data_IF_850197148520
#
_entry.id   IF_850197148520
#
_cell.length_a   1.000
_cell.length_b   1.000
_cell.length_c   1.000
_cell.angle_alpha   90.00
_cell.angle_beta   90.00
_cell.angle_gamma   90.00
#
_symmetry.space_group_name_H-M   'P 1'
#
loop_
_entity.id
_entity.type
_entity.pdbx_description
1 polymer ?
#
# COMPACT_ATOMS: atom_id res chain seq x y z
N UNK A 1 -15.76 26.83 -4.18
CA UNK A 1 -14.93 25.43 -4.86
C UNK A 1 -13.57 25.95 -4.51
N UNK A 2 -12.73 24.87 -4.33
CA UNK A 2 -11.66 24.72 -4.34
C UNK A 2 -10.60 25.09 -5.22
N UNK A 3 -9.19 25.72 -5.31
CA UNK A 3 -8.19 25.97 -6.46
C UNK A 3 -7.71 24.67 -6.63
N UNK A 4 -6.96 24.25 -8.00
CA UNK A 4 -6.80 22.97 -7.75
C UNK A 4 -4.85 23.05 -7.00
N UNK A 5 -4.76 24.41 -6.43
CA UNK A 5 -3.47 24.89 -5.49
C UNK A 5 -4.13 23.58 -4.28
N UNK A 6 -5.11 23.98 -3.86
CA UNK A 6 -5.61 23.54 -2.52
C UNK A 6 -6.27 21.77 -2.67
N UNK A 7 -6.35 21.46 -3.83
CA UNK A 7 -6.92 20.22 -4.38
C UNK A 7 -5.46 19.49 -3.77
N UNK A 8 -4.80 19.63 -4.88
CA UNK A 8 -3.38 19.33 -4.93
C UNK A 8 -2.25 18.91 -3.26
N UNK A 9 -2.63 20.15 -2.25
CA UNK A 9 -2.23 20.69 -1.23
C UNK A 9 -3.30 19.31 -0.53
N UNK A 10 -4.44 19.34 -0.56
CA UNK A 10 -5.23 18.08 0.41
C UNK A 10 -4.81 17.31 0.12
N UNK A 11 -4.69 16.76 -0.92
CA UNK A 11 -4.30 15.55 -1.85
C UNK A 11 -3.27 14.79 -1.07
N UNK A 12 -2.07 15.50 -1.03
CA UNK A 12 -0.55 15.88 -0.07
C UNK A 12 -0.57 14.97 1.07
N UNK A 13 -1.60 15.95 1.25
CA UNK A 13 -1.68 15.49 3.27
C UNK A 13 -2.14 14.66 3.36
N UNK A 14 -3.18 14.20 2.79
CA UNK A 14 -4.05 12.98 2.81
C UNK A 14 -3.03 11.74 2.50
N UNK A 15 -2.41 11.80 1.64
CA UNK A 15 -1.56 10.58 1.20
C UNK A 15 -0.45 10.65 2.05
N UNK A 16 0.26 11.69 2.32
CA UNK A 16 1.34 11.55 4.18
C UNK A 16 1.03 10.85 5.18
N UNK A 17 -0.54 11.59 5.65
CA UNK A 17 -0.76 10.81 6.67
C UNK A 17 -1.34 9.44 6.56
N UNK A 18 -1.62 8.75 5.27
CA UNK A 18 -2.16 7.23 5.20
C UNK A 18 -0.72 6.32 5.14
N UNK A 19 0.45 7.02 4.50
CA UNK A 19 1.20 6.58 4.42
C UNK A 19 2.07 6.25 5.97
N UNK A 20 2.07 7.42 6.78
CA UNK A 20 2.69 7.25 8.14
C UNK A 20 2.21 6.58 8.98
N UNK A 21 0.55 6.24 8.57
CA UNK A 21 -0.82 5.36 9.45
C UNK A 21 -0.26 4.32 9.19
N UNK A 22 -0.13 4.10 8.01
CA UNK A 22 0.30 2.73 7.61
C UNK A 22 1.59 1.61 7.86
N UNK A 23 2.76 2.87 8.57
CA UNK A 23 4.26 2.59 8.49
C UNK A 23 3.91 2.15 10.19
N UNK A 24 3.35 3.06 10.55
CA UNK A 24 3.04 2.62 12.39
C UNK A 24 2.11 1.53 12.32
N UNK A 25 0.82 1.28 11.64
CA UNK A 25 0.06 0.23 11.80
C UNK A 25 1.06 -1.15 11.76
N UNK A 26 1.81 -1.44 10.80
CA UNK A 26 2.72 -2.37 10.34
C UNK A 26 3.45 -2.47 11.79
N UNK A 27 4.30 -1.98 11.99
CA UNK A 27 5.27 -1.76 13.48
C UNK A 27 4.02 -2.13 14.50
N UNK A 28 3.06 -1.76 14.77
CA UNK A 28 2.31 -2.21 15.76
C UNK A 28 1.75 -3.39 15.90
N UNK A 29 1.06 -3.48 14.29
CA UNK A 29 0.90 -5.45 14.15
C UNK A 29 1.94 -6.33 14.50
N UNK A 30 3.24 -6.32 14.22
CA UNK A 30 4.40 -7.31 14.35
C UNK A 30 4.25 -7.08 16.67
N UNK A 31 4.53 -5.99 17.04
CA UNK A 31 4.39 -6.36 18.64
C UNK A 31 2.78 -6.69 18.92
N UNK A 32 2.06 -6.65 18.47
CA UNK A 32 1.00 -7.14 19.18
C UNK A 32 0.56 -8.42 18.57
N UNK A 33 1.24 -9.02 17.90
CA UNK A 33 1.26 -10.75 17.61
C UNK A 33 2.07 -11.62 18.18
N UNK A 34 3.18 -10.23 18.57
CA UNK A 34 4.36 -11.24 19.59
C UNK A 34 4.12 -11.13 20.50
N UNK A 35 3.50 -10.07 21.49
CA UNK A 35 2.75 -10.40 22.61
C UNK A 35 1.69 -11.24 22.47
N UNK A 36 0.78 -11.70 21.94
CA UNK A 36 -0.40 -12.16 21.89
C UNK A 36 -0.12 -13.20 21.64
N UNK A 37 1.28 -13.83 20.74
CA UNK A 37 1.73 -15.82 20.98
C UNK A 37 2.24 -15.37 22.10
N UNK A 38 2.85 -14.90 22.70
CA UNK A 38 3.44 -14.93 24.18
C UNK A 38 2.07 -15.46 25.32
N UNK A 39 1.33 -14.69 25.02
CA UNK A 39 0.43 -14.70 26.43
C UNK A 39 -0.05 -16.78 25.95
N UNK A 40 -0.76 -17.05 24.71
CA UNK A 40 -1.10 -18.14 24.64
C UNK A 40 -0.63 -19.17 25.01
N UNK A 41 0.96 -18.79 24.92
CA UNK A 41 2.15 -19.72 25.00
C UNK A 41 2.13 -20.01 26.77
N UNK A 42 2.21 -19.31 27.70
CA UNK A 42 2.15 -19.15 28.61
C UNK A 42 0.21 -19.18 29.43
N UNK A 43 -0.24 -19.40 28.62
CA UNK A 43 -1.70 -19.75 28.94
C UNK A 43 -2.01 -21.74 28.36
N UNK A 44 -1.04 -22.11 27.49
CA UNK A 44 -1.32 -23.51 27.56
C UNK A 44 -0.18 -24.18 28.78
N UNK A 45 -1.06 -24.59 29.06
CA UNK A 45 -0.33 -25.62 30.08
C UNK A 45 0.35 -26.86 29.43
N UNK A 46 1.38 -27.54 29.91
CA UNK A 46 2.71 -28.34 29.17
C UNK A 46 1.68 -29.32 29.19
N UNK A 47 0.85 -29.60 27.88
CA UNK A 47 0.74 -31.20 27.28
C UNK A 47 2.37 -31.88 27.33
N UNK A 48 2.36 -32.42 28.39
CA UNK A 48 3.59 -33.56 28.67
C UNK A 48 3.38 -34.31 27.16
N UNK A 49 4.54 -34.30 26.68
CA UNK A 49 4.79 -34.67 25.43
C UNK A 49 5.22 -36.10 25.41
N UNK A 50 4.07 -36.60 25.89
CA UNK A 50 4.26 -38.39 25.22
C UNK A 50 4.92 -38.43 23.67
N UNK A 51 6.38 -38.51 24.22
CA UNK A 51 7.06 -38.97 23.06
C UNK A 51 6.89 -40.84 22.07
N UNK A 52 5.67 -40.70 21.83
CA UNK A 52 5.35 -41.80 20.57
C UNK A 52 5.06 -41.48 19.33
N UNK A 53 6.13 -40.77 18.37
CA UNK A 53 6.08 -40.88 16.86
C UNK A 53 6.29 -42.07 16.37
N UNK A 54 5.44 -43.48 16.19
CA UNK A 54 6.52 -44.31 15.22
C UNK A 54 6.98 -43.66 13.72
N UNK A 55 8.19 -43.70 13.63
CA UNK A 55 8.75 -43.50 12.29
C UNK A 55 8.07 -43.81 11.24
N UNK A 56 7.77 -42.66 10.06
CA UNK A 56 7.13 -43.04 9.32
C UNK A 56 7.81 -43.54 8.09
N UNK A 57 7.41 -44.62 7.45
CA UNK A 57 8.41 -44.38 5.99
C UNK A 57 8.75 -43.53 5.58
N UNK A 58 9.76 -43.20 4.70
CA UNK A 58 10.21 -42.24 3.88
C UNK A 58 9.11 -42.54 2.59
N UNK A 59 8.78 -41.38 1.81
CA UNK A 59 8.15 -41.73 0.86
C UNK A 59 9.37 -41.42 -0.41
N UNK A 60 8.61 -42.07 -1.41
CA UNK A 60 9.48 -42.18 -2.79
C UNK A 60 9.87 -41.08 -3.54
N UNK A 61 11.19 -40.46 -3.63
CA UNK A 61 11.74 -39.55 -4.23
C UNK A 61 10.60 -39.44 -5.93
N UNK A 62 10.08 -38.19 -5.77
CA UNK A 62 8.61 -37.61 -6.64
C UNK A 62 9.87 -37.50 -8.09
N UNK A 63 9.99 -38.19 -9.56
CA UNK A 63 10.93 -37.63 -10.52
C UNK A 63 10.77 -36.27 -10.34
N UNK A 64 11.21 -35.45 -10.96
CA UNK A 64 11.80 -34.12 -11.41
C UNK A 64 10.88 -33.87 -12.74
N UNK A 65 9.60 -33.27 -12.89
CA UNK A 65 8.51 -32.90 -14.41
C UNK A 65 9.73 -31.74 -14.74
N UNK A 66 9.79 -31.93 -15.98
CA UNK A 66 10.87 -31.47 -17.20
C UNK A 66 9.96 -30.08 -17.15
N UNK A 67 10.73 -29.23 -17.53
CA UNK A 67 10.57 -27.44 -17.27
C UNK A 67 9.44 -27.13 -18.64
N UNK A 68 8.72 -26.68 -18.34
CA UNK A 68 7.82 -26.34 -19.68
C UNK A 68 8.50 -25.60 -20.47
N UNK A 69 8.31 -25.50 -22.43
CA UNK A 69 9.27 -24.53 -23.10
C UNK A 69 8.50 -23.25 -22.37
N UNK A 70 9.29 -21.95 -22.45
CA UNK A 70 8.97 -20.56 -22.59
C UNK A 70 7.49 -20.24 -23.40
N UNK A 71 6.20 -20.07 -23.09
CA UNK A 71 5.55 -19.03 -24.27
C UNK A 71 5.79 -18.12 -24.75
N UNK A 72 6.39 -18.51 -26.35
CA UNK A 72 6.12 -17.17 -26.96
C UNK A 72 5.33 -15.52 -26.79
N UNK A 73 6.04 -14.86 -25.94
CA UNK A 73 5.17 -13.41 -25.88
C UNK A 73 4.29 -13.25 -26.79
N UNK A 74 3.30 -13.16 -26.40
CA UNK A 74 1.87 -13.13 -27.17
C UNK A 74 1.87 -11.29 -27.65
N UNK A 75 1.64 -11.11 -28.68
CA UNK A 75 1.91 -9.69 -29.51
C UNK A 75 1.19 -8.66 -28.58
N UNK A 76 1.22 -7.75 -27.94
CA UNK A 76 0.43 -6.63 -27.66
C UNK A 76 -1.16 -6.37 -27.78
N UNK A 77 -1.80 -7.50 -26.86
CA UNK A 77 -3.41 -7.12 -27.53
C UNK A 77 -3.38 -5.60 -27.61
N UNK A 78 -4.14 -5.35 -28.40
CA UNK A 78 -4.60 -3.49 -28.70
C UNK A 78 -5.44 -3.29 -27.57
N UNK A 79 -4.60 -2.18 -26.88
CA UNK A 79 -5.52 -1.80 -25.40
C UNK A 79 -6.77 -1.02 -25.64
N UNK A 80 -7.66 -1.51 -25.17
CA UNK A 80 -9.09 -1.27 -25.56
C UNK A 80 -9.04 0.48 -25.20
N UNK A 81 -9.49 1.48 -26.11
CA UNK A 81 -9.59 3.48 -26.32
C UNK A 81 -10.12 3.56 -24.59
N UNK A 82 -9.13 3.43 -23.96
CA UNK A 82 -9.69 4.47 -22.95
C UNK A 82 -9.54 6.03 -23.13
N UNK A 83 -9.72 5.97 -24.02
CA UNK A 83 -10.87 7.82 -23.20
C UNK A 83 -9.74 9.09 -22.87
N UNK A 84 -10.34 9.96 -23.00
CA UNK A 84 -9.39 11.63 -22.62
C UNK A 84 -8.38 11.51 -21.52
N UNK A 85 -8.56 10.33 -20.05
CA UNK A 85 -8.06 10.45 -19.16
C UNK A 85 -6.44 9.92 -19.68
N UNK A 86 -6.35 8.74 -20.47
CA UNK A 86 -4.89 8.40 -20.79
C UNK A 86 -4.36 9.73 -22.31
N UNK A 87 -5.11 10.12 -22.53
CA UNK A 87 -3.85 11.45 -23.23
C UNK A 87 -3.52 12.59 -21.96
N UNK A 88 -4.44 13.16 -21.18
CA UNK A 88 -4.02 14.05 -20.21
C UNK A 88 -2.96 13.29 -19.31
N UNK A 89 -3.06 11.81 -18.74
CA UNK A 89 -2.36 11.33 -17.91
C UNK A 89 -0.45 11.17 -19.03
N UNK A 90 -0.68 10.67 -20.14
CA UNK A 90 0.49 10.71 -20.74
C UNK A 90 1.37 11.97 -21.18
N UNK A 91 0.43 13.16 -21.33
CA UNK A 91 0.88 14.13 -21.86
C UNK A 91 1.62 14.85 -20.90
N UNK A 92 0.84 15.03 -18.87
CA UNK A 92 1.82 15.21 -17.89
C UNK A 92 3.12 14.45 -17.93
N UNK A 93 2.88 13.08 -18.44
CA UNK A 93 3.91 12.68 -17.91
C UNK A 93 5.31 12.67 -19.28
N UNK A 94 5.06 12.97 -20.06
CA UNK A 94 6.15 13.22 -20.94
C UNK A 94 6.81 14.33 -20.41
N UNK A 95 5.93 15.75 -19.92
CA UNK A 95 6.39 16.72 -20.03
C UNK A 95 7.85 16.69 -18.30
N UNK A 96 7.20 15.68 -17.32
CA UNK A 96 7.32 15.93 -15.83
C UNK A 96 8.83 14.45 -16.36
N UNK A 97 8.74 13.84 -17.22
CA UNK A 97 10.25 13.17 -17.25
C UNK A 97 11.17 13.63 -18.07
N UNK A 98 10.54 14.66 -19.17
CA UNK A 98 11.71 15.22 -19.36
C UNK A 98 12.55 16.69 -18.43
N UNK A 99 11.77 17.00 -17.27
CA UNK A 99 12.09 18.03 -16.23
C UNK A 99 12.72 17.04 -15.11
N UNK A 100 12.39 15.81 -14.79
CA UNK A 100 12.55 15.22 -13.86
C UNK A 100 13.89 14.16 -14.12
N UNK A 101 13.94 13.92 -15.23
CA UNK A 101 15.45 13.07 -15.54
C UNK A 101 16.39 13.16 -15.48
N UNK A 102 17.48 11.99 -14.52
CA UNK A 102 18.46 12.83 -13.55
C UNK A 102 20.10 13.56 -14.52
N UNK A 103 20.00 13.10 -15.84
CA UNK A 103 20.53 13.73 -16.78
C UNK A 103 20.30 15.69 -17.03
N UNK A 104 19.41 15.96 -16.05
CA UNK A 104 19.22 17.31 -16.03
C UNK A 104 19.14 18.21 -14.88
N UNK A 105 19.43 19.26 -14.57
CA UNK A 105 19.79 20.23 -13.47
C UNK A 105 19.08 20.35 -12.08
N UNK A 106 17.72 19.90 -12.39
CA UNK A 106 16.93 19.85 -11.30
C UNK A 106 16.03 18.20 -11.52
N UNK A 107 16.56 17.09 -12.17
CA UNK A 107 15.79 15.73 -12.17
C UNK A 107 17.07 15.24 -10.97
N UNK A 108 16.40 14.09 -10.72
CA UNK A 108 16.77 13.31 -9.26
C UNK A 108 16.32 11.76 -9.83
N UNK A 109 17.40 10.94 -9.57
CA UNK A 109 16.52 9.11 -9.79
C UNK A 109 15.22 9.09 -9.10
N UNK A 110 15.28 9.99 -8.13
CA UNK A 110 14.20 9.21 -6.68
C UNK A 110 12.78 9.91 -7.52
N UNK A 111 12.89 11.24 -7.76
CA UNK A 111 11.88 11.97 -8.24
C UNK A 111 11.24 11.52 -9.78
N UNK A 112 12.11 10.84 -10.85
CA UNK A 112 11.71 10.24 -11.86
C UNK A 112 11.16 8.88 -11.37
N UNK A 113 12.11 8.20 -10.58
CA UNK A 113 10.87 6.97 -10.23
C UNK A 113 9.41 6.98 -9.72
N UNK A 114 9.60 8.76 -8.99
CA UNK A 114 8.50 8.85 -8.66
C UNK A 114 7.04 8.97 -9.50
N UNK A 115 7.53 9.60 -10.68
CA UNK A 115 6.94 9.87 -11.68
C UNK A 115 6.46 8.81 -12.82
N UNK A 116 7.41 8.54 -13.08
CA UNK A 116 7.23 6.52 -13.51
C UNK A 116 6.52 5.69 -12.73
N UNK A 117 6.12 5.80 -11.50
CA UNK A 117 5.70 4.72 -10.55
C UNK A 117 3.90 5.38 -10.73
N UNK A 118 3.82 6.72 -10.92
CA UNK A 118 2.89 7.55 -11.14
C UNK A 118 2.10 7.23 -11.64
N UNK A 119 2.51 7.39 -13.25
CA UNK A 119 2.37 6.85 -14.47
C UNK A 119 1.79 5.50 -14.68
N UNK A 120 2.56 4.84 -14.04
CA UNK A 120 2.88 3.16 -14.40
C UNK A 120 1.44 2.60 -13.66
N UNK A 121 1.29 3.01 -12.67
CA UNK A 121 -0.32 3.23 -11.52
C UNK A 121 -1.51 3.66 -12.19
N UNK A 122 -1.55 4.61 -13.25
CA UNK A 122 -2.62 5.51 -13.48
C UNK A 122 -2.80 6.56 -12.99
N UNK A 123 -1.92 6.76 -11.54
CA UNK A 123 -2.22 7.95 -10.66
C UNK A 123 -2.03 9.06 -11.41
N UNK A 124 -3.18 9.47 -11.93
CA UNK A 124 -3.24 11.02 -12.80
C UNK A 124 -3.37 11.79 -11.28
N UNK A 125 -3.83 11.80 -10.54
CA UNK A 125 -3.96 12.95 -9.06
C UNK A 125 -1.99 13.40 -8.73
N UNK A 126 -1.57 12.06 -8.60
CA UNK A 126 -0.33 12.21 -8.08
C UNK A 126 0.64 12.79 -9.38
N UNK A 127 0.66 12.41 -10.35
CA UNK A 127 1.12 13.22 -11.56
C UNK A 127 0.97 14.74 -11.53
N UNK A 128 -0.89 14.77 -11.44
CA UNK A 128 -1.15 16.44 -11.69
C UNK A 128 -0.09 17.34 -10.54
N UNK A 129 -0.80 16.81 -9.16
CA UNK A 129 0.09 17.39 -7.77
C UNK A 129 1.34 17.46 -8.68
N UNK A 130 2.22 16.85 -8.95
CA UNK A 130 3.88 17.07 -8.98
C UNK A 130 3.94 18.31 -10.37
N UNK A 131 3.20 18.12 -11.40
CA UNK A 131 3.15 18.70 -12.64
C UNK A 131 2.67 20.32 -12.10
N UNK A 132 2.29 20.66 -11.02
CA UNK A 132 1.78 21.99 -10.54
C UNK A 132 2.88 22.46 -9.93
N UNK A 133 3.67 21.54 -8.88
CA UNK A 133 4.82 22.31 -8.50
C UNK A 133 6.33 22.68 -9.31
N UNK A 134 5.90 21.82 -10.89
CA UNK A 134 7.08 22.12 -12.02
C UNK A 134 6.39 23.21 -12.95
N UNK A 135 5.12 23.68 -12.47
CA UNK A 135 4.59 25.27 -12.92
C UNK A 135 3.93 24.35 -14.42
N UNK A 136 3.59 23.28 -14.54
CA UNK A 136 3.27 22.68 -15.64
C UNK A 136 1.54 22.98 -16.38
N UNK A 137 1.26 24.00 -16.89
CA UNK A 137 -0.15 24.07 -17.58
C UNK A 137 -0.62 22.60 -17.28
N UNK A 138 -1.92 22.70 -16.68
CA UNK A 138 -2.76 21.79 -16.21
C UNK A 138 -4.41 22.20 -16.49
N UNK A 139 -5.20 21.43 -17.68
CA UNK A 139 -6.36 22.13 -17.86
C UNK A 139 -7.24 22.02 -17.20
N UNK A 140 -8.12 23.31 -16.76
CA UNK A 140 -9.16 23.72 -15.36
C UNK A 140 -10.40 22.78 -15.83
N UNK A 141 -10.28 22.22 -16.44
CA UNK A 141 -11.78 21.02 -16.60
C UNK A 141 -11.51 19.54 -16.14
N UNK A 142 -10.56 19.71 -14.87
CA UNK A 142 -10.11 18.58 -14.01
C UNK A 142 -11.17 18.43 -13.23
N UNK A 143 -11.69 17.14 -13.36
CA UNK A 143 -13.48 16.92 -12.28
C UNK A 143 -13.04 17.08 -11.28
N UNK A 144 -13.38 17.74 -10.50
CA UNK A 144 -13.29 17.83 -8.89
C UNK A 144 -13.52 16.51 -7.74
N UNK A 145 -14.46 16.02 -8.60
CA UNK A 145 -15.04 15.01 -7.85
C UNK A 145 -13.75 13.64 -7.55
N UNK A 146 -12.81 13.56 -8.32
CA UNK A 146 -11.99 12.78 -8.52
C UNK A 146 -11.22 12.86 -6.97
N UNK A 147 -10.67 14.55 -6.94
CA UNK A 147 -9.60 14.52 -5.59
C UNK A 147 -10.53 14.33 -4.45
N UNK A 148 -11.97 14.62 -4.39
CA UNK A 148 -13.03 14.61 -3.28
C UNK A 148 -12.83 13.17 -3.02
N UNK A 149 -13.32 12.07 -4.14
CA UNK A 149 -13.39 10.82 -3.77
C UNK A 149 -12.09 9.70 -3.78
N UNK A 150 -10.75 10.45 -3.95
CA UNK A 150 -9.68 9.88 -3.16
C UNK A 150 -8.92 10.01 -2.20
N UNK A 151 -8.98 11.46 -1.54
CA UNK A 151 -8.99 12.47 -0.22
C UNK A 151 -10.05 11.29 0.61
N UNK A 152 -11.51 10.60 -0.36
CA UNK A 152 -12.59 10.22 0.93
C UNK A 152 -11.73 8.60 0.97
N UNK A 153 -11.18 8.23 0.43
CA UNK A 153 -10.83 6.89 0.10
C UNK A 153 -9.68 6.57 1.19
N UNK A 154 -8.52 7.80 1.06
CA UNK A 154 -7.66 7.52 2.27
C UNK A 154 -8.13 8.14 3.93
N UNK A 155 -8.70 8.78 3.72
CA UNK A 155 -9.55 9.20 5.23
C UNK A 155 -9.81 7.82 5.71
N UNK A 156 -10.96 7.24 4.71
CA UNK A 156 -12.01 5.77 5.02
C UNK A 156 -10.77 4.77 5.88
N UNK A 157 -9.39 4.60 4.80
CA UNK A 157 -8.44 3.91 5.11
C UNK A 157 -7.95 4.27 6.59
N UNK A 158 -7.65 5.48 6.95
CA UNK A 158 -6.65 5.86 7.94
C UNK A 158 -7.72 5.64 9.10
N UNK A 159 -9.01 5.95 9.48
CA UNK A 159 -9.31 5.78 9.93
C UNK A 159 -10.19 4.28 10.39
N UNK A 160 -10.41 3.14 9.36
CA UNK A 160 -10.05 1.70 9.79
C UNK A 160 -9.03 1.15 10.36
N UNK A 161 -7.64 1.61 9.74
CA UNK A 161 -6.61 0.82 10.66
C UNK A 161 -6.33 1.58 12.10
N UNK A 162 -6.89 2.56 12.33
CA UNK A 162 -7.29 3.27 13.67
C UNK A 162 -8.13 2.75 14.28
N UNK A 163 -8.70 1.99 14.08
CA UNK A 163 -9.85 1.05 14.76
C UNK A 163 -9.60 -0.51 15.19
N UNK A 164 -8.67 -0.61 14.26
CA UNK A 164 -8.09 -2.24 14.74
C UNK A 164 -7.60 -2.48 15.81
N UNK A 165 -7.57 -3.80 16.14
CA UNK A 165 -7.08 -4.04 17.50
C UNK A 165 -5.49 -3.69 17.52
N UNK A 166 -5.04 -4.08 16.96
CA UNK A 166 -3.68 -3.81 17.01
C UNK A 166 -2.86 -2.45 17.26
N UNK A 167 -3.71 -1.63 16.53
CA UNK A 167 -3.65 0.36 16.86
C UNK A 167 -4.60 0.48 17.87
N UNK A 168 -5.31 0.03 18.44
CA UNK A 168 -5.97 0.11 19.48
C UNK A 168 -5.46 -0.57 21.04
N UNK A 169 -4.91 -1.23 20.86
CA UNK A 169 -3.80 -1.84 21.66
C UNK A 169 -2.52 -1.32 21.71
N UNK A 170 -2.22 -1.04 20.77
CA UNK A 170 -0.56 -0.18 21.20
C UNK A 170 -0.68 1.87 21.69
N UNK A 171 -1.87 1.77 21.84
CA UNK A 171 -2.01 2.82 22.21
C UNK A 171 -2.80 2.98 23.64
N UNK A 172 -3.14 2.18 24.12
CA UNK A 172 -3.74 1.79 25.17
C UNK A 172 -2.84 1.58 26.57
N UNK A 173 -3.43 2.03 27.66
CA UNK A 173 -2.46 1.69 29.05
C UNK A 173 -2.63 0.03 29.40
N UNK A 174 -1.94 -0.02 30.09
CA UNK A 174 -1.17 -2.07 30.38
C UNK A 174 -2.49 -2.67 30.84
N UNK A 175 -3.32 -2.07 31.81
CA UNK A 175 -4.69 -2.50 31.71
C UNK A 175 -5.86 -2.75 30.83
N UNK A 176 -5.61 -1.48 29.50
CA UNK A 176 -6.55 -1.68 28.48
C UNK A 176 -5.89 -2.96 27.53
N UNK A 177 -4.50 -2.87 27.58
CA UNK A 177 -4.23 -3.86 26.69
C UNK A 177 -4.54 -5.42 27.03
N UNK A 178 -4.53 -5.67 28.44
CA UNK A 178 -4.92 -6.93 28.87
C UNK A 178 -6.01 -7.37 28.69
N UNK A 179 -7.13 -6.14 28.76
CA UNK A 179 -8.88 -6.36 28.42
C UNK A 179 -9.12 -6.16 26.53
N UNK A 180 -7.90 -6.05 26.06
CA UNK A 180 -8.24 -5.86 24.74
C UNK A 180 -7.79 -7.69 24.20
N UNK A 181 -6.61 -8.25 24.66
CA UNK A 181 -6.68 -9.55 24.74
C UNK A 181 -7.54 -10.95 25.45
N UNK A 182 -7.96 -10.36 26.20
CA UNK A 182 -9.20 -11.16 27.09
C UNK A 182 -10.14 -11.23 26.38
N UNK A 183 -10.68 -10.25 25.32
CA UNK A 183 -12.01 -9.84 24.99
C UNK A 183 -11.42 -10.53 22.81
N UNK A 184 -10.45 -10.73 22.99
CA UNK A 184 -10.22 -11.42 21.60
C UNK A 184 -10.36 -13.06 21.90
N UNK A 185 -9.65 -13.93 23.12
CA UNK A 185 -9.38 -15.14 23.37
C UNK A 185 -11.09 -15.37 23.71
N UNK A 186 -11.68 -14.51 24.35
CA UNK A 186 -13.17 -14.91 24.78
C UNK A 186 -14.07 -15.23 23.63
N UNK A 187 -14.04 -14.59 22.59
CA UNK A 187 -14.40 -14.78 20.71
C UNK A 187 -14.44 -15.97 20.40
N UNK A 188 -13.55 -16.85 20.73
CA UNK A 188 -12.74 -18.32 20.09
C UNK A 188 -13.56 -19.15 21.25
#
# INVERSE_FOLDING_TARGET
MLTLQEYCAKYEYASFELLETNTLFEYYMKIFIDEYSKLIEQKSDPIEKETNVPNAPNEPNVPNVPNEPNEPNEPDAPSKPNEPKNKLLKRIYKQLSLLTHPDKQNGTDELFKIVKEAYDTNNILKLITIAVKFKIEIPEDIDSTLWDDEILKMTLKIEYLKKTNAWLWANASENEKQKIFERILSKK
#
